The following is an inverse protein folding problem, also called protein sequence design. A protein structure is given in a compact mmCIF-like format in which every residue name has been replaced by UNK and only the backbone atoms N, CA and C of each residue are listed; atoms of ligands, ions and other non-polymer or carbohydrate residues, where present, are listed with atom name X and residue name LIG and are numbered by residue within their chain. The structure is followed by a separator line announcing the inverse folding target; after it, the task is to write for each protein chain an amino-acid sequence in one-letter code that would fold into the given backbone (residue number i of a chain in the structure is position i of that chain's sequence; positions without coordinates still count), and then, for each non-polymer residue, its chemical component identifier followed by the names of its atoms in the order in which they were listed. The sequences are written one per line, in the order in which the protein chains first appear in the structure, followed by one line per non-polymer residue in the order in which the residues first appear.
data_IF_930030558626
#
_entry.id   IF_930030558626
#
_cell.length_a   1.000
_cell.length_b   1.000
_cell.length_c   1.000
_cell.angle_alpha   90.00
_cell.angle_beta   90.00
_cell.angle_gamma   90.00
#
_symmetry.space_group_name_H-M   'P 1'
#
loop_
_entity.id
_entity.type
_entity.pdbx_description
1 polymer ?
#
# COMPACT_ATOMS: atom_id res chain seq x y z
N UNK A 1 1.75 -19.36 -8.97
CA UNK A 1 0.16 -19.93 -8.73
C UNK A 1 -0.77 -19.62 -8.31
N UNK A 2 -1.76 -19.49 -9.01
CA UNK A 2 -3.01 -18.59 -8.52
C UNK A 2 -3.87 -19.32 -6.78
N UNK A 3 -3.72 -18.30 -5.95
CA UNK A 3 -4.18 -18.27 -4.55
C UNK A 3 -6.12 -18.45 -4.61
N UNK A 4 -7.04 -19.14 -3.67
CA UNK A 4 -8.24 -19.00 -3.46
C UNK A 4 -7.80 -17.46 -2.04
N UNK A 5 -8.83 -16.84 -2.69
CA UNK A 5 -9.03 -15.23 -1.77
C UNK A 5 -10.04 -15.67 -1.00
N UNK A 6 -9.36 -15.05 0.40
CA UNK A 6 -10.24 -15.47 1.63
C UNK A 6 -11.68 -14.91 1.68
N UNK A 7 -11.79 -13.48 1.27
CA UNK A 7 -12.89 -12.56 0.91
C UNK A 7 -14.10 -13.31 -0.18
N UNK A 8 -13.63 -13.23 -1.13
CA UNK A 8 -14.33 -13.63 -2.30
C UNK A 8 -14.65 -15.41 -2.64
N UNK A 9 -13.92 -16.00 -1.97
CA UNK A 9 -13.44 -17.19 -2.42
C UNK A 9 -13.04 -17.95 -3.91
N UNK A 10 -12.83 -16.88 -4.75
CA UNK A 10 -12.34 -16.55 -5.97
C UNK A 10 -10.84 -17.34 -6.24
N UNK A 11 -10.48 -17.85 -7.17
CA UNK A 11 -9.18 -18.34 -7.54
C UNK A 11 -8.59 -16.88 -7.99
N UNK A 12 -7.29 -16.21 -7.77
CA UNK A 12 -7.06 -15.50 -7.91
C UNK A 12 -5.10 -15.27 -8.57
N UNK A 13 -5.02 -14.21 -9.25
CA UNK A 13 -3.57 -13.82 -9.27
C UNK A 13 -3.58 -12.74 -10.19
N UNK A 14 -3.15 -11.80 -9.49
CA UNK A 14 -2.32 -11.30 -8.73
C UNK A 14 -3.24 -11.23 -7.51
N UNK A 15 -2.59 -11.83 -6.54
CA UNK A 15 -2.92 -11.94 -5.12
C UNK A 15 -1.91 -11.03 -3.77
N UNK A 16 -2.37 -10.66 -2.65
CA UNK A 16 -1.94 -10.20 -1.79
C UNK A 16 -1.89 -10.93 -0.66
N UNK A 17 -0.74 -11.07 0.20
CA UNK A 17 -0.39 -11.54 1.53
C UNK A 17 -0.73 -10.76 2.86
N UNK A 18 -2.19 -11.59 3.83
CA UNK A 18 -1.26 -10.31 5.01
C UNK A 18 -0.03 -10.24 5.29
N UNK A 19 0.14 -9.38 5.98
CA UNK A 19 1.67 -8.90 6.58
C UNK A 19 1.68 -9.77 7.63
N UNK A 20 2.95 -10.03 8.33
CA UNK A 20 3.58 -10.40 9.80
C UNK A 20 3.15 -9.14 10.99
N UNK A 21 3.67 -8.07 10.38
CA UNK A 21 4.06 -6.64 11.02
C UNK A 21 2.63 -6.23 11.38
N UNK A 22 2.07 -6.29 12.94
CA UNK A 22 1.14 -5.65 13.27
C UNK A 22 1.00 -4.50 12.81
N UNK A 23 1.69 -3.82 13.12
CA UNK A 23 1.46 -2.02 12.39
C UNK A 23 1.14 -1.93 10.96
N UNK A 24 1.72 -2.86 9.71
CA UNK A 24 1.30 -3.51 8.39
C UNK A 24 -0.27 -4.17 8.53
N UNK A 25 -0.56 -4.88 9.51
CA UNK A 25 -1.98 -5.23 9.32
C UNK A 25 -2.50 -4.71 9.52
N UNK A 26 -2.84 -3.21 9.98
CA UNK A 26 -4.02 -2.67 10.69
C UNK A 26 -4.25 -1.61 9.01
N UNK A 27 -2.75 -1.08 8.29
CA UNK A 27 -2.70 -0.52 7.54
C UNK A 27 -2.92 -1.43 5.79
N UNK A 28 -2.99 -2.79 6.24
CA UNK A 28 -3.45 -3.88 4.93
C UNK A 28 -4.87 -3.81 4.87
N UNK A 29 -5.45 -3.58 6.19
CA UNK A 29 -6.82 -4.36 6.19
C UNK A 29 -7.60 -2.90 5.96
N UNK A 30 -6.94 -1.77 6.16
CA UNK A 30 -7.70 -0.12 5.89
C UNK A 30 -7.48 0.10 4.53
N UNK A 31 -6.74 -0.16 3.64
CA UNK A 31 -6.75 -0.07 2.33
C UNK A 31 -7.64 -1.34 1.57
N UNK A 32 -8.71 -2.00 2.15
CA UNK A 32 -9.36 -2.81 1.75
C UNK A 32 -10.56 -2.18 0.71
N UNK A 33 -10.97 -2.32 0.08
CA UNK A 33 -12.13 -1.71 -0.72
C UNK A 33 -13.33 -2.50 -1.12
N UNK A 34 -14.69 -2.07 -1.42
CA UNK A 34 -15.54 -2.88 -1.91
C UNK A 34 -16.21 -4.01 -0.99
N UNK A 35 -15.88 -4.19 0.42
CA UNK A 35 -16.24 -4.74 1.87
C UNK A 35 -17.70 -5.28 1.87
N UNK A 36 -18.24 -6.08 1.66
CA UNK A 36 -20.18 -6.94 2.04
C UNK A 36 -19.85 -6.44 3.42
N UNK A 37 -20.95 -6.85 4.33
CA UNK A 37 -21.13 -7.01 5.94
C UNK A 37 -19.91 -8.24 6.23
N UNK A 38 -20.81 -9.52 4.90
CA UNK A 38 -19.98 -10.84 5.92
C UNK A 38 -18.54 -10.89 5.27
N UNK A 39 -18.05 -10.30 5.09
CA UNK A 39 -16.28 -9.61 4.21
C UNK A 39 -15.41 -9.37 5.61
N UNK A 40 -16.68 -8.07 6.06
CA UNK A 40 -16.11 -7.51 7.21
C UNK A 40 -15.73 -8.35 8.32
N UNK A 41 -16.98 -9.24 8.33
CA UNK A 41 -16.74 -9.71 9.81
C UNK A 41 -15.73 -10.80 9.62
N UNK A 42 -15.07 -11.43 8.50
CA UNK A 42 -14.39 -12.39 7.99
C UNK A 42 -12.67 -12.11 8.24
N UNK A 43 -12.87 -10.25 8.14
CA UNK A 43 -11.83 -9.69 8.24
C UNK A 43 -11.61 -9.74 9.81
N UNK A 44 -12.54 -9.23 10.82
CA UNK A 44 -12.58 -8.70 12.26
C UNK A 44 -11.98 -10.30 12.56
N UNK A 45 -12.37 -11.71 12.19
CA UNK A 45 -11.96 -12.62 12.80
C UNK A 45 -10.37 -12.93 12.06
N UNK A 46 -10.31 -12.59 11.13
CA UNK A 46 -8.99 -12.78 10.74
C UNK A 46 -7.73 -12.00 11.31
N UNK A 47 -8.33 -10.48 11.85
CA UNK A 47 -7.32 -9.88 12.75
C UNK A 47 -7.60 -10.57 13.96
N UNK A 48 -8.81 -11.30 14.43
CA UNK A 48 -8.47 -11.78 15.96
C UNK A 48 -7.66 -13.18 16.46
N UNK A 49 -7.45 -13.80 14.60
CA UNK A 49 -7.18 -14.73 14.91
C UNK A 49 -5.52 -14.72 14.77
N UNK A 50 -4.75 -13.73 14.38
CA UNK A 50 -3.70 -13.15 13.73
C UNK A 50 -3.21 -14.34 12.62
N UNK A 51 -4.52 -14.56 11.97
CA UNK A 51 -4.06 -15.55 10.53
C UNK A 51 -3.40 -15.38 9.44
N UNK A 52 -2.68 -15.67 8.74
CA UNK A 52 -2.36 -15.12 7.20
C UNK A 52 -3.49 -15.58 6.51
N UNK A 53 -4.12 -14.74 5.53
CA UNK A 53 -4.27 -14.87 4.29
C UNK A 53 -4.54 -14.43 3.52
N UNK A 54 -4.26 -14.60 2.10
CA UNK A 54 -4.30 -14.57 0.15
C UNK A 54 -5.92 -13.58 0.13
N UNK A 55 -5.50 -12.47 -0.03
CA UNK A 55 -6.45 -11.53 -0.67
C UNK A 55 -6.45 -11.27 -2.32
N UNK A 56 -7.33 -11.39 -2.97
CA UNK A 56 -7.21 -10.96 -4.21
C UNK A 56 -7.00 -9.35 -4.15
N UNK A 57 -6.42 -9.06 -5.68
CA UNK A 57 -6.03 -7.60 -5.84
C UNK A 57 -7.15 -6.77 -6.00
N UNK A 58 -8.16 -7.21 -6.31
CA UNK A 58 -9.30 -6.58 -6.81
C UNK A 58 -10.31 -5.86 -5.02
N UNK A 59 -9.85 -6.71 -4.08
CA UNK A 59 -10.39 -5.96 -3.16
C UNK A 59 -8.91 -4.88 -2.20
N UNK A 60 -8.35 -4.55 -2.72
CA UNK A 60 -7.13 -3.51 -2.66
C UNK A 60 -7.10 -2.48 -3.09
N UNK A 61 -7.15 -1.13 -2.43
CA UNK A 61 -7.44 0.25 -3.21
C UNK A 61 -6.19 0.33 -3.97
N UNK A 62 -6.16 -0.11 -5.47
CA UNK A 62 -5.23 0.73 -6.07
C UNK A 62 -4.72 2.28 -5.63
N UNK A 63 -3.80 2.19 -5.38
CA UNK A 63 -3.07 3.71 -5.38
C UNK A 63 -2.69 4.38 -6.47
N UNK A 64 -3.80 4.70 -6.97
CA UNK A 64 -4.05 6.00 -8.22
C UNK A 64 -2.38 6.75 -8.45
N UNK A 65 -1.55 6.89 -9.27
CA UNK A 65 -0.31 6.88 -9.38
C UNK A 65 -1.14 8.86 -8.99
N UNK A 66 -0.60 9.28 -8.26
CA UNK A 66 -1.23 10.99 -8.14
C UNK A 66 -1.18 11.34 -9.56
N UNK A 67 -1.85 11.29 -10.26
CA UNK A 67 -2.13 12.82 -10.81
C UNK A 67 -2.34 13.67 -9.83
N UNK A 68 -1.32 14.88 -10.27
CA UNK A 68 -2.28 15.95 -9.05
C UNK A 68 -2.80 16.41 -9.40
N UNK A 69 -3.84 17.21 -8.73
CA UNK A 69 -5.36 17.70 -9.56
C UNK A 69 -4.92 19.12 -10.70
N UNK A 70 -4.33 18.44 -11.91
CA UNK A 70 -4.47 19.95 -12.87
C UNK A 70 -5.67 20.57 -12.65
N UNK A 71 -6.19 21.48 -12.01
CA UNK A 71 -6.86 22.50 -12.07
C UNK A 71 -7.36 22.27 -13.98
N UNK A 72 -8.40 21.87 -14.15
CA UNK A 72 -9.21 22.25 -15.34
C UNK A 72 -10.27 21.50 -15.42
N UNK A 73 -11.72 22.22 -15.73
CA UNK A 73 -12.82 21.36 -15.82
C UNK A 73 -12.75 20.21 -17.63
N UNK A 74 -13.08 19.41 -17.08
CA UNK A 74 -13.09 18.19 -18.31
C UNK A 74 -12.97 16.79 -18.01
N UNK A 75 -13.84 16.22 -18.05
CA UNK A 75 -14.47 14.76 -18.32
C UNK A 75 -13.43 14.10 -19.74
N UNK A 76 -12.23 12.97 -19.42
CA UNK A 76 -12.42 11.63 -19.98
C UNK A 76 -11.81 11.29 -19.77
N UNK A 77 -12.46 9.70 -19.47
CA UNK A 77 -11.57 8.26 -19.12
C UNK A 77 -10.71 7.91 -20.28
N UNK A 78 -9.45 7.78 -19.83
CA UNK A 78 -8.36 6.98 -20.87
C UNK A 78 -8.03 5.87 -19.90
N UNK A 79 -8.19 4.64 -20.33
CA UNK A 79 -7.75 3.36 -20.29
C UNK A 79 -5.91 3.27 -20.82
N UNK A 80 -4.98 3.10 -19.85
CA UNK A 80 -3.84 2.97 -20.74
C UNK A 80 -2.88 1.59 -19.81
N UNK A 81 -2.70 0.60 -20.01
CA UNK A 81 -2.16 -0.28 -20.05
C UNK A 81 -0.28 0.09 -20.26
N UNK A 82 0.60 0.10 -19.14
CA UNK A 82 2.04 -0.59 -19.86
C UNK A 82 2.88 -0.79 -18.99
N UNK A 83 3.67 -2.03 -19.49
CA UNK A 83 4.55 -2.39 -18.43
C UNK A 83 6.17 -2.00 -18.67
N UNK A 84 6.67 -2.60 -17.48
CA UNK A 84 8.16 -2.48 -17.88
C UNK A 84 9.36 -1.54 -18.00
N UNK A 85 10.10 -1.02 -16.43
CA UNK A 85 11.46 -1.36 -16.62
C UNK A 85 12.03 -0.73 -15.25
N UNK A 86 12.98 -1.73 -14.83
CA UNK A 86 14.01 -1.25 -14.12
C UNK A 86 15.08 -0.37 -14.43
N UNK A 87 16.01 0.50 -13.60
CA UNK A 87 17.14 0.55 -13.72
C UNK A 87 17.50 2.19 -13.04
N UNK A 88 17.70 1.74 -11.31
CA UNK A 88 18.99 2.26 -11.57
C UNK A 88 19.56 3.62 -10.58
N UNK A 89 20.15 3.36 -9.24
CA UNK A 89 21.36 4.42 -9.22
C UNK A 89 20.81 5.69 -9.08
N UNK A 90 21.85 6.44 -8.10
CA UNK A 90 22.74 6.54 -7.37
C UNK A 90 22.49 7.64 -6.10
N UNK A 91 23.45 7.50 -5.68
CA UNK A 91 23.38 8.18 -4.10
C UNK A 91 24.41 9.14 -4.62
N UNK A 92 23.73 10.12 -3.54
CA UNK A 92 24.43 11.68 -3.27
C UNK A 92 24.64 12.10 -2.19
N UNK A 93 25.57 12.22 -1.39
CA UNK A 93 26.08 12.56 -0.20
C UNK A 93 25.99 14.18 0.06
N UNK A 94 25.28 15.03 1.56
CA UNK A 94 25.95 16.28 1.39
C UNK A 94 26.23 16.33 3.09
N UNK A 95 27.67 16.77 3.40
CA UNK A 95 28.53 16.82 4.70
C UNK A 95 28.15 18.10 5.96
N UNK A 96 28.27 17.85 7.07
CA UNK A 96 28.00 18.76 8.35
C UNK A 96 28.30 20.10 8.26
N UNK A 97 27.26 21.16 8.48
CA UNK A 97 27.58 22.58 8.64
C UNK A 97 27.96 22.56 10.52
N UNK A 98 28.94 22.56 10.65
CA UNK A 98 29.60 23.44 11.74
C UNK A 98 28.91 24.54 12.73
N UNK A 99 28.75 25.15 13.38
CA UNK A 99 29.35 26.35 14.54
C UNK A 99 28.89 26.54 16.05
N UNK A 100 29.76 26.07 16.49
CA UNK A 100 30.38 27.26 16.84
C UNK A 100 30.02 27.54 18.38
N UNK A 101 31.27 27.21 19.60
CA UNK A 101 31.12 27.52 20.47
C UNK A 101 31.16 28.71 21.09
N UNK A 102 30.42 29.53 22.34
CA UNK A 102 30.95 30.79 22.95
C UNK A 102 31.19 30.39 24.27
N UNK A 103 32.14 30.39 24.60
CA UNK A 103 32.26 30.23 26.50
C UNK A 103 32.21 31.73 27.12
N UNK A 104 31.58 32.07 28.55
CA UNK A 104 32.28 32.32 29.69
C UNK A 104 32.08 32.16 30.51
N UNK A 105 32.59 31.63 31.86
CA UNK A 105 32.81 31.26 33.09
C UNK A 105 32.68 32.85 33.68
N UNK A 106 32.05 32.87 34.77
CA UNK A 106 31.99 33.44 36.04
C UNK A 106 31.10 32.93 37.51
#
# INVERSE_FOLDING_TARGET
QPRKCYLCGEMAFPWLETPNNPIQIDFFFKNLVELNENQRARIQQLINSNSRASICRRHYRERTKRTLPICDEGENEVVVDNSSKFRGEKVSRSEPTTAAADRTDY
#
